data_IF_370075891377
#
_entry.id   IF_370075891377
#
_cell.length_a   1.000
_cell.length_b   1.000
_cell.length_c   1.000
_cell.angle_alpha   90.00
_cell.angle_beta   90.00
_cell.angle_gamma   90.00
#
_symmetry.space_group_name_H-M   'P 1'
#
loop_
_entity.id
_entity.type
_entity.pdbx_description
1 polymer ?
#
# COMPACT_ATOMS: atom_id res chain seq x y z
N UNK A 1 56.90 -34.38 12.57
CA UNK A 1 55.52 -34.11 12.06
C UNK A 1 54.46 -33.39 13.00
N UNK A 2 53.95 -32.30 12.57
CA UNK A 2 52.87 -31.72 13.61
C UNK A 2 51.64 -31.52 12.52
N UNK A 3 50.87 -32.51 13.49
CA UNK A 3 49.39 -32.41 13.06
C UNK A 3 48.40 -31.58 13.55
N UNK A 4 48.02 -30.26 12.00
CA UNK A 4 47.25 -28.97 12.50
C UNK A 4 45.81 -29.50 12.55
N UNK A 5 45.28 -29.60 13.41
CA UNK A 5 43.55 -30.15 13.61
C UNK A 5 42.85 -29.17 13.19
N UNK A 6 42.45 -28.01 12.19
CA UNK A 6 41.41 -27.78 11.30
C UNK A 6 40.01 -28.33 11.96
N UNK A 7 39.51 -27.76 12.89
CA UNK A 7 37.95 -27.62 13.48
C UNK A 7 37.08 -26.61 13.14
N UNK A 8 36.73 -26.51 12.17
CA UNK A 8 35.83 -25.54 11.18
C UNK A 8 34.45 -25.64 11.79
N UNK A 9 34.24 -24.76 12.68
CA UNK A 9 33.30 -24.39 13.50
C UNK A 9 32.09 -23.85 12.29
N UNK A 10 31.60 -24.48 11.95
CA UNK A 10 30.59 -23.84 11.61
C UNK A 10 29.27 -23.27 13.08
N UNK A 11 29.02 -21.91 12.29
CA UNK A 11 28.19 -21.20 13.20
C UNK A 11 26.91 -20.86 11.93
N UNK A 12 26.02 -21.82 12.68
CA UNK A 12 24.45 -21.99 12.16
C UNK A 12 24.46 -20.59 12.52
N UNK A 13 23.58 -19.47 11.98
CA UNK A 13 23.00 -18.35 12.08
C UNK A 13 21.43 -18.75 12.46
N UNK A 14 21.12 -19.19 13.64
CA UNK A 14 19.80 -19.71 14.10
C UNK A 14 19.12 -18.25 14.55
N UNK A 15 18.39 -17.85 13.02
CA UNK A 15 17.37 -16.82 13.32
C UNK A 15 16.24 -17.09 14.61
N UNK A 16 16.61 -16.91 15.94
CA UNK A 16 15.65 -17.27 16.82
C UNK A 16 14.25 -16.26 16.43
N UNK A 17 13.34 -17.30 15.75
CA UNK A 17 12.14 -16.53 15.86
C UNK A 17 11.34 -16.69 17.60
N UNK A 18 11.23 -14.97 17.78
CA UNK A 18 10.83 -15.20 19.33
C UNK A 18 9.36 -15.35 19.34
N UNK A 19 8.84 -15.83 20.80
CA UNK A 19 7.42 -16.57 21.46
C UNK A 19 6.60 -15.66 19.87
N UNK A 20 5.92 -16.17 19.18
CA UNK A 20 4.72 -16.17 18.29
C UNK A 20 4.31 -15.76 16.92
N UNK A 21 6.14 -16.06 16.23
CA UNK A 21 6.13 -16.64 14.72
C UNK A 21 5.67 -17.87 14.36
N UNK A 22 4.42 -17.40 14.19
CA UNK A 22 3.76 -18.88 12.85
C UNK A 22 4.26 -19.25 11.83
N UNK A 23 4.68 -20.36 11.48
CA UNK A 23 5.02 -20.85 10.70
C UNK A 23 4.15 -20.83 9.38
N UNK A 24 3.70 -19.66 9.08
CA UNK A 24 2.50 -19.78 7.44
C UNK A 24 3.45 -18.46 6.88
N UNK A 25 2.95 -18.40 5.96
CA UNK A 25 3.85 -17.49 4.62
C UNK A 25 2.91 -16.14 5.36
N UNK A 26 4.13 -15.32 5.58
CA UNK A 26 4.29 -14.03 6.38
C UNK A 26 3.20 -13.09 5.59
N UNK A 27 1.76 -12.97 5.39
CA UNK A 27 0.76 -12.30 4.88
C UNK A 27 1.67 -11.11 5.20
N UNK A 28 2.32 -10.35 4.91
CA UNK A 28 2.39 -8.96 4.54
C UNK A 28 1.82 -8.21 3.78
N UNK A 29 0.58 -7.43 4.61
CA UNK A 29 -0.64 -6.72 3.82
C UNK A 29 -0.05 -5.04 4.06
N UNK A 30 1.10 -5.24 4.27
CA UNK A 30 1.87 -3.82 4.01
C UNK A 30 1.23 -2.62 3.11
N UNK A 31 0.87 -1.53 3.16
CA UNK A 31 0.64 -0.28 2.15
C UNK A 31 1.55 -0.34 0.87
N UNK A 32 1.17 -0.92 -0.06
CA UNK A 32 1.82 -0.90 -1.27
C UNK A 32 0.70 -0.57 -2.53
N UNK A 33 1.74 -0.16 -4.15
CA UNK A 33 0.71 -0.02 -5.00
C UNK A 33 0.27 -1.52 -5.49
N UNK A 34 -1.08 -1.25 -5.68
CA UNK A 34 -1.79 -2.73 -6.01
C UNK A 34 -1.81 -2.29 -7.14
N UNK A 35 -2.69 -3.61 -8.56
CA UNK A 35 -3.44 -3.48 -9.72
C UNK A 35 -4.35 -3.25 -9.91
N UNK A 36 -4.98 -2.61 -10.26
CA UNK A 36 -6.81 -2.61 -9.92
C UNK A 36 -7.64 -1.93 -11.61
N UNK A 37 -8.49 -2.53 -12.10
CA UNK A 37 -9.52 -2.03 -13.19
C UNK A 37 -10.06 -0.90 -12.39
N UNK A 38 -9.91 0.04 -13.05
CA UNK A 38 -10.82 1.08 -13.23
C UNK A 38 -11.76 1.76 -14.84
N UNK A 39 -13.15 1.76 -14.40
CA UNK A 39 -13.64 2.04 -15.61
C UNK A 39 -13.94 3.47 -15.41
N UNK A 40 -13.43 3.98 -16.82
CA UNK A 40 -12.90 5.77 -17.54
C UNK A 40 -14.71 5.27 -18.03
N UNK A 41 -15.35 6.74 -18.02
CA UNK A 41 -16.43 7.03 -19.29
C UNK A 41 -15.84 8.49 -19.57
N UNK A 42 -16.01 8.61 -20.90
CA UNK A 42 -16.52 9.92 -22.00
C UNK A 42 -17.59 9.52 -22.80
N UNK A 43 -18.15 10.87 -23.43
CA UNK A 43 -19.08 10.85 -24.64
C UNK A 43 -20.31 9.43 -24.02
N UNK A 44 -20.66 9.21 -22.68
CA UNK A 44 -21.63 8.03 -23.06
C UNK A 44 -20.94 6.82 -23.40
N UNK A 45 -19.36 6.44 -23.32
CA UNK A 45 -18.81 5.32 -23.41
C UNK A 45 -18.10 5.06 -22.34
N UNK A 46 -18.03 3.72 -21.40
CA UNK A 46 -17.15 3.54 -20.45
C UNK A 46 -15.93 2.30 -21.36
N UNK A 47 -14.84 2.63 -20.73
CA UNK A 47 -14.10 1.91 -21.05
C UNK A 47 -13.29 1.45 -19.60
N UNK A 48 -12.53 -0.06 -19.29
CA UNK A 48 -12.11 -0.57 -18.37
C UNK A 48 -9.94 -0.42 -19.27
N UNK A 49 -9.89 0.52 -17.47
CA UNK A 49 -7.86 0.86 -17.97
C UNK A 49 -7.67 -0.35 -16.57
N UNK A 50 -6.51 -0.38 -16.60
CA UNK A 50 -5.65 -1.08 -15.60
C UNK A 50 -4.81 0.02 -15.09
N UNK A 51 -4.68 -0.04 -13.99
CA UNK A 51 -4.20 0.90 -13.45
C UNK A 51 -3.56 0.79 -11.71
N UNK A 52 -2.74 1.43 -11.38
CA UNK A 52 -2.14 1.28 -9.71
C UNK A 52 -3.27 1.66 -8.78
N UNK A 53 -3.14 1.35 -7.89
CA UNK A 53 -3.58 2.17 -6.60
C UNK A 53 -3.07 2.08 -5.01
N UNK A 54 -3.22 2.47 -4.39
CA UNK A 54 -2.67 2.60 -2.99
C UNK A 54 -3.33 1.05 -1.97
N UNK A 55 -3.21 0.42 -1.47
CA UNK A 55 -4.33 -0.82 -0.69
C UNK A 55 -2.77 -1.35 0.10
N UNK A 56 -3.40 -1.48 1.17
CA UNK A 56 -2.76 -2.28 2.54
C UNK A 56 -3.12 -1.93 4.12
N UNK A 57 -2.48 -2.17 4.67
CA UNK A 57 -2.76 -1.90 6.37
C UNK A 57 -1.34 -1.33 7.05
N UNK A 58 -2.24 -0.17 7.84
CA UNK A 58 -1.12 0.88 7.90
C UNK A 58 -1.31 0.70 9.72
N UNK A 59 -0.43 0.60 10.68
CA UNK A 59 -0.53 0.59 11.92
C UNK A 59 -1.11 1.87 12.58
N UNK A 60 -2.06 1.79 13.50
CA UNK A 60 -2.96 2.76 14.37
C UNK A 60 -2.62 2.15 15.69
N UNK A 61 -2.55 3.30 16.35
CA UNK A 61 -3.03 3.43 18.03
C UNK A 61 -4.10 3.68 18.75
N UNK A 62 -4.57 3.53 19.58
CA UNK A 62 -6.19 4.17 19.71
C UNK A 62 -5.25 4.48 21.95
N UNK A 63 -5.33 5.73 22.15
CA UNK A 63 -4.63 5.74 22.96
C UNK A 63 -5.31 5.31 24.44
N UNK A 64 -4.22 4.54 25.12
CA UNK A 64 -5.28 4.06 26.29
C UNK A 64 -5.45 5.34 27.83
N UNK A 65 -4.71 6.55 27.54
CA UNK A 65 -5.16 7.68 28.33
C UNK A 65 -5.05 8.58 27.41
N UNK A 66 -6.32 9.28 27.72
CA UNK A 66 -6.48 10.59 26.85
C UNK A 66 -6.36 11.76 28.05
N UNK A 67 -4.96 12.32 27.11
CA UNK A 67 -4.16 13.12 28.06
C UNK A 67 -4.56 14.45 26.88
N UNK A 68 -3.94 15.89 27.36
CA UNK A 68 -3.89 17.00 26.22
C UNK A 68 -2.90 16.95 25.32
N UNK A 69 -1.32 16.32 25.97
CA UNK A 69 -0.16 16.32 25.52
C UNK A 69 -0.28 14.86 24.37
N UNK A 70 -1.05 13.97 24.27
CA UNK A 70 -0.95 12.64 23.80
C UNK A 70 -2.31 12.64 22.68
N UNK A 71 -1.72 12.84 21.42
CA UNK A 71 -2.88 12.36 20.37
C UNK A 71 -2.31 11.63 19.33
N UNK A 72 -2.16 9.99 19.29
CA UNK A 72 -1.38 10.00 17.61
C UNK A 72 -1.86 9.97 16.84
N UNK A 73 -1.21 10.61 15.77
CA UNK A 73 -1.55 11.28 14.34
C UNK A 73 -2.00 9.77 14.01
N UNK A 74 -3.38 9.46 13.05
CA UNK A 74 -3.61 8.64 12.55
C UNK A 74 -2.92 8.27 11.05
N UNK A 75 -2.66 7.74 10.35
CA UNK A 75 -2.45 7.26 8.89
C UNK A 75 -3.11 6.09 7.97
N UNK A 76 -2.99 6.42 7.22
CA UNK A 76 -3.57 6.09 6.07
C UNK A 76 -2.67 5.71 4.49
N UNK A 77 -3.12 4.38 4.27
CA UNK A 77 -2.38 4.19 2.97
C UNK A 77 -2.81 4.61 1.84
N UNK A 78 -1.41 6.14 1.43
CA UNK A 78 -1.68 6.90 0.52
C UNK A 78 -0.38 7.13 -0.04
N UNK A 79 -0.09 7.92 -0.86
CA UNK A 79 1.12 8.60 -1.53
C UNK A 79 1.45 8.82 -3.04
N UNK A 80 2.67 9.00 -3.46
CA UNK A 80 2.47 9.91 -4.62
C UNK A 80 1.65 9.18 -5.47
N UNK A 81 1.05 10.16 -6.67
CA UNK A 81 0.07 9.70 -8.06
C UNK A 81 0.35 10.72 -9.02
N UNK A 82 -0.09 10.22 -10.14
CA UNK A 82 0.14 11.45 -11.16
C UNK A 82 -1.64 10.94 -11.89
N UNK A 83 -1.53 11.79 -13.20
CA UNK A 83 -2.79 11.73 -13.99
C UNK A 83 -2.31 10.76 -15.57
N UNK A 84 -2.86 9.93 -15.68
CA UNK A 84 -2.58 9.25 -17.24
C UNK A 84 -4.04 9.67 -17.63
N UNK A 85 -3.58 9.61 -19.20
CA UNK A 85 -4.90 10.06 -20.30
C UNK A 85 -5.24 8.78 -21.28
N UNK A 86 -6.64 8.75 -20.83
CA UNK A 86 -7.28 7.73 -22.28
C UNK A 86 -8.11 8.24 -23.35
N UNK A 87 -8.10 7.46 -24.39
CA UNK A 87 -8.45 8.25 -25.62
C UNK A 87 -9.35 6.92 -25.95
N UNK A 88 -10.43 7.37 -25.68
CA UNK A 88 -11.69 6.16 -25.87
C UNK A 88 -12.13 6.16 -27.70
N UNK A 89 -12.21 5.18 -28.33
CA UNK A 89 -12.33 5.63 -29.36
C UNK A 89 -14.07 5.56 -30.01
N UNK A 90 -13.83 6.79 -30.99
CA UNK A 90 -14.64 7.57 -31.01
C UNK A 90 -15.39 8.86 -30.57
N UNK A 91 -14.61 8.92 -29.25
CA UNK A 91 -14.88 10.18 -28.62
C UNK A 91 -13.65 11.16 -28.76
N UNK A 92 -13.67 12.60 -29.11
CA UNK A 92 -12.84 13.25 -29.38
C UNK A 92 -12.35 13.84 -28.10
N UNK A 93 -13.07 13.54 -26.60
CA UNK A 93 -12.64 14.31 -25.10
C UNK A 93 -12.05 12.78 -24.43
N UNK A 94 -10.94 13.18 -24.12
CA UNK A 94 -9.87 12.54 -23.37
C UNK A 94 -10.38 12.30 -21.91
N UNK A 95 -10.03 10.85 -21.26
CA UNK A 95 -10.33 11.18 -19.57
C UNK A 95 -8.99 11.51 -19.00
N UNK A 96 -8.64 11.49 -18.02
CA UNK A 96 -7.44 11.49 -17.37
C UNK A 96 -7.77 10.57 -15.70
N UNK A 97 -7.07 9.59 -15.63
CA UNK A 97 -7.28 8.75 -14.36
C UNK A 97 -6.34 8.29 -13.44
N UNK A 98 -6.14 8.68 -12.58
CA UNK A 98 -4.89 8.83 -11.38
C UNK A 98 -4.50 7.27 -11.53
N UNK A 99 -2.78 7.13 -11.25
CA UNK A 99 -1.80 6.15 -11.07
C UNK A 99 -1.04 6.48 -10.25
N UNK A 100 -1.33 5.39 -8.60
CA UNK A 100 -0.33 5.51 -7.82
C UNK A 100 1.29 5.33 -8.48
N UNK A 101 2.02 5.97 -7.68
CA UNK A 101 3.62 5.82 -8.02
C UNK A 101 4.15 4.70 -6.62
N UNK A 102 4.26 5.69 -5.43
CA UNK A 102 4.53 5.15 -4.45
C UNK A 102 3.16 5.11 -3.40
N UNK A 103 3.41 4.21 -2.07
CA UNK A 103 2.61 4.15 -1.07
C UNK A 103 3.39 3.48 -0.07
N UNK A 104 2.77 4.53 1.31
CA UNK A 104 3.22 4.44 2.53
C UNK A 104 1.97 4.85 3.23
N UNK A 105 2.36 4.43 4.80
CA UNK A 105 1.29 5.11 5.57
C UNK A 105 1.74 6.56 5.92
N UNK A 106 0.79 7.68 5.48
CA UNK A 106 0.84 9.16 5.54
C UNK A 106 -0.71 9.38 6.10
N UNK A 107 -0.48 10.60 6.64
CA UNK A 107 -1.50 11.53 6.92
C UNK A 107 -2.53 12.00 5.54
N UNK A 108 -3.85 11.83 5.50
CA UNK A 108 -4.48 11.96 4.11
C UNK A 108 -4.25 13.18 3.78
N UNK A 109 -4.38 13.39 2.56
CA UNK A 109 -3.93 14.88 1.97
C UNK A 109 -5.39 15.58 1.64
N UNK A 110 -5.99 16.11 2.19
CA UNK A 110 -7.52 16.45 1.70
C UNK A 110 -7.59 17.77 0.82
N UNK A 111 -6.68 18.18 0.22
CA UNK A 111 -6.92 18.96 -0.57
C UNK A 111 -6.94 18.53 -2.14
N UNK A 112 -6.90 17.21 -2.07
CA UNK A 112 -6.70 16.04 -3.46
C UNK A 112 -7.06 14.74 -3.08
N UNK A 113 -7.75 14.38 -1.90
CA UNK A 113 -8.29 13.15 -1.66
C UNK A 113 -9.12 13.29 -0.79
N UNK A 114 -10.17 12.48 -1.17
CA UNK A 114 -11.34 12.37 -0.10
C UNK A 114 -11.13 11.39 1.36
N UNK A 115 -11.03 12.59 2.31
CA UNK A 115 -10.56 11.62 3.53
C UNK A 115 -11.58 11.48 3.94
N UNK A 116 -12.46 10.29 4.53
CA UNK A 116 -13.52 9.80 5.08
C UNK A 116 -13.45 8.13 4.86
N UNK A 117 -14.44 7.51 5.56
CA UNK A 117 -14.91 6.09 5.67
C UNK A 117 -15.12 5.32 3.92
N UNK A 118 -14.21 4.60 4.05
CA UNK A 118 -14.24 3.85 2.58
C UNK A 118 -15.47 2.85 2.22
N UNK A 119 -16.51 3.52 1.41
CA UNK A 119 -17.80 2.70 1.40
C UNK A 119 -17.48 1.31 0.98
N UNK A 120 -16.16 1.28 0.20
CA UNK A 120 -15.84 -0.20 -0.48
C UNK A 120 -16.07 -0.25 -2.14
N UNK A 121 -16.65 0.60 -2.38
CA UNK A 121 -17.16 0.87 -3.93
C UNK A 121 -16.27 1.96 -4.58
N UNK A 122 -14.97 0.84 -5.29
CA UNK A 122 -14.41 1.56 -6.24
C UNK A 122 -15.28 1.50 -7.48
N UNK A 123 -15.18 2.33 -8.30
CA UNK A 123 -16.38 2.87 -9.48
C UNK A 123 -15.93 1.41 -10.40
N UNK A 124 -16.46 0.28 -10.82
CA UNK A 124 -16.14 -0.52 -11.63
C UNK A 124 -17.23 -0.16 -12.68
#
# INVERSE_FOLDING_TARGET
MRLVVMAAVLVLAGAWPGPGAWPGPVCDFGCRPENVSLTVESCGRAEQVLTTVCEGRCYQEDPVYIGPDYWPRQTICSGDWYYEVKHIKGCPVAVSYPVARSCMCAPCETTNTYCGRFPGDLPS
#
